data_IF_967701652423
#
_entry.id   IF_967701652423
#
_cell.length_a   1.000
_cell.length_b   1.000
_cell.length_c   1.000
_cell.angle_alpha   90.00
_cell.angle_beta   90.00
_cell.angle_gamma   90.00
#
_symmetry.space_group_name_H-M   'P 1'
#
loop_
_entity.id
_entity.type
_entity.pdbx_description
1 polymer ?
#
# COMPACT_ATOMS: atom_id res chain seq x y z
N UNK A 1 33.49 16.45 -33.62
CA UNK A 1 32.44 17.49 -32.35
C UNK A 1 31.77 15.91 -32.43
N UNK A 2 31.50 15.67 -30.89
CA UNK A 2 31.01 14.52 -30.33
C UNK A 2 29.74 14.98 -29.77
N UNK A 3 28.57 14.19 -30.22
CA UNK A 3 27.66 14.93 -30.46
C UNK A 3 27.11 15.05 -28.39
N UNK A 4 26.63 15.79 -28.11
CA UNK A 4 25.99 16.06 -26.54
C UNK A 4 25.52 14.83 -26.04
N UNK A 5 26.11 14.48 -24.93
CA UNK A 5 25.76 13.51 -23.80
C UNK A 5 23.80 13.50 -23.46
N UNK A 6 23.33 12.62 -24.63
CA UNK A 6 21.61 12.57 -24.20
C UNK A 6 21.82 12.39 -22.75
N UNK A 7 21.41 13.33 -22.33
CA UNK A 7 20.73 12.73 -20.64
C UNK A 7 19.91 12.06 -20.85
N UNK A 8 19.58 10.44 -20.98
CA UNK A 8 18.41 10.07 -20.88
C UNK A 8 17.41 10.29 -20.22
N UNK A 9 16.53 10.83 -21.05
CA UNK A 9 15.44 11.47 -20.79
C UNK A 9 14.51 10.88 -19.93
N UNK A 10 14.59 9.86 -19.90
CA UNK A 10 13.88 8.39 -19.44
C UNK A 10 14.36 8.50 -17.41
N UNK A 11 15.69 9.01 -17.59
CA UNK A 11 15.97 8.72 -15.95
C UNK A 11 15.64 10.37 -15.58
N UNK A 12 15.58 11.30 -15.93
CA UNK A 12 14.88 12.70 -15.43
C UNK A 12 14.20 12.30 -15.03
N UNK A 13 12.62 11.74 -16.04
CA UNK A 13 11.25 11.34 -15.71
C UNK A 13 11.35 10.88 -14.38
N UNK A 14 11.72 9.37 -14.54
CA UNK A 14 11.49 8.62 -13.07
C UNK A 14 12.41 9.32 -11.60
N UNK A 15 13.23 9.67 -12.06
CA UNK A 15 13.44 10.58 -10.61
C UNK A 15 12.57 11.92 -10.36
N UNK A 16 11.79 12.52 -11.23
CA UNK A 16 11.24 13.75 -11.33
C UNK A 16 9.80 12.87 -10.71
N UNK A 17 9.34 11.92 -10.94
CA UNK A 17 8.22 10.98 -10.30
C UNK A 17 8.45 10.08 -8.94
N UNK A 18 9.66 9.57 -9.16
CA UNK A 18 10.25 9.15 -7.36
C UNK A 18 10.11 10.56 -6.69
N UNK A 19 10.50 11.96 -7.27
CA UNK A 19 10.25 12.96 -6.08
C UNK A 19 8.69 13.26 -5.87
N UNK A 20 7.77 13.07 -6.39
CA UNK A 20 6.50 13.86 -6.35
C UNK A 20 5.93 12.62 -5.51
N UNK A 21 6.36 11.57 -5.95
CA UNK A 21 5.60 10.02 -4.83
C UNK A 21 6.28 10.40 -3.62
N UNK A 22 7.19 10.59 -3.41
CA UNK A 22 7.87 11.05 -2.01
C UNK A 22 7.14 12.22 -1.43
N UNK A 23 6.85 13.35 -2.28
CA UNK A 23 6.28 14.57 -1.44
C UNK A 23 5.16 14.53 -0.93
N UNK A 24 4.05 13.16 -1.80
CA UNK A 24 2.99 13.08 -1.51
C UNK A 24 2.78 11.80 -1.09
N UNK A 25 3.67 11.64 -0.49
CA UNK A 25 4.05 10.10 0.58
C UNK A 25 3.49 11.20 2.16
N UNK A 26 4.37 12.08 2.17
CA UNK A 26 3.93 12.99 3.52
C UNK A 26 2.64 13.89 3.84
N UNK A 27 1.93 14.11 2.55
CA UNK A 27 0.56 14.27 2.46
C UNK A 27 -0.31 14.06 3.68
N UNK A 28 -1.52 14.67 4.49
CA UNK A 28 -2.76 13.87 4.58
C UNK A 28 -3.60 13.54 3.63
N UNK A 29 -4.25 12.15 4.13
CA UNK A 29 -5.10 11.63 2.62
C UNK A 29 -6.33 12.39 3.18
N UNK A 30 -6.57 12.48 2.01
CA UNK A 30 -7.93 13.66 1.34
C UNK A 30 -9.43 13.07 2.60
N UNK A 31 -10.40 13.49 3.00
CA UNK A 31 -11.29 13.29 3.34
C UNK A 31 -12.09 12.29 2.71
N UNK A 32 -12.04 12.21 1.10
CA UNK A 32 -12.87 11.26 0.14
C UNK A 32 -11.92 9.91 0.14
N UNK A 33 -10.21 9.47 0.73
CA UNK A 33 -9.40 8.71 0.62
C UNK A 33 -9.53 8.18 2.06
N UNK A 34 -10.29 9.13 2.99
CA UNK A 34 -10.69 8.52 4.76
C UNK A 34 -11.60 7.35 4.59
N UNK A 35 -13.11 8.56 3.96
CA UNK A 35 -14.16 7.71 3.65
C UNK A 35 -14.28 6.36 2.84
N UNK A 36 -13.44 6.25 1.48
CA UNK A 36 -12.87 4.99 1.02
C UNK A 36 -12.43 4.02 1.93
N UNK A 37 -11.48 4.37 2.39
CA UNK A 37 -10.84 3.10 3.12
C UNK A 37 -11.74 2.83 4.87
N UNK A 38 -12.69 3.79 5.03
CA UNK A 38 -13.52 3.63 6.01
C UNK A 38 -14.39 2.42 5.46
N UNK A 39 -15.12 2.49 4.30
CA UNK A 39 -15.90 2.16 3.68
C UNK A 39 -15.45 0.02 3.04
N UNK A 40 -14.14 -0.03 3.24
CA UNK A 40 -13.54 -1.25 2.92
C UNK A 40 -14.10 -2.42 3.62
N UNK A 41 -14.43 -3.64 3.00
CA UNK A 41 -15.13 -4.93 3.87
C UNK A 41 -14.76 -5.80 3.09
N UNK A 42 -13.35 -6.26 3.27
CA UNK A 42 -12.70 -7.60 3.38
C UNK A 42 -13.24 -8.97 2.99
N UNK A 43 -14.38 -8.76 4.15
CA UNK A 43 -14.89 -9.99 4.16
C UNK A 43 -15.72 -9.99 2.75
N UNK A 44 -16.42 -9.40 2.85
CA UNK A 44 -17.61 -8.84 1.61
C UNK A 44 -16.69 -9.12 0.17
N UNK A 45 -15.76 -8.69 0.25
CA UNK A 45 -14.31 -8.56 -0.94
C UNK A 45 -14.40 -9.78 -1.28
N UNK A 46 -13.60 -10.71 -0.63
CA UNK A 46 -13.46 -12.41 -0.33
C UNK A 46 -15.06 -13.43 -0.72
N UNK A 47 -15.64 -12.67 -0.28
CA UNK A 47 -17.26 -13.74 -1.15
C UNK A 47 -17.44 -13.52 -1.77
N UNK A 48 -17.33 -12.09 -2.04
CA UNK A 48 -17.64 -11.73 -3.92
C UNK A 48 -16.50 -12.53 -4.89
N UNK A 49 -15.31 -12.71 -4.60
CA UNK A 49 -13.87 -13.22 -5.37
C UNK A 49 -14.52 -14.56 -5.53
N UNK A 50 -14.94 -15.20 -4.28
CA UNK A 50 -15.11 -17.00 -4.10
C UNK A 50 -16.49 -17.02 -5.25
N UNK A 51 -17.41 -16.02 -5.10
CA UNK A 51 -18.94 -16.55 -6.12
C UNK A 51 -18.65 -16.19 -7.48
N UNK A 52 -17.22 -15.08 -7.48
CA UNK A 52 -16.64 -15.12 -9.51
C UNK A 52 -16.18 -16.22 -9.77
N UNK A 53 -15.91 -17.37 -8.54
CA UNK A 53 -15.30 -18.32 -8.86
C UNK A 53 -13.61 -18.14 -8.73
N UNK A 54 -13.36 -16.89 -7.98
CA UNK A 54 -12.07 -16.78 -7.36
C UNK A 54 -11.79 -17.69 -6.21
N UNK A 55 -10.72 -18.85 -6.42
CA UNK A 55 -10.27 -19.43 -4.71
C UNK A 55 -9.24 -18.10 -4.07
N UNK A 56 -9.60 -17.93 -3.15
CA UNK A 56 -8.93 -16.98 -1.82
C UNK A 56 -8.18 -17.71 -0.94
N UNK A 57 -6.72 -18.14 -1.31
CA UNK A 57 -6.12 -19.40 -0.27
C UNK A 57 -6.22 -18.16 0.96
N UNK A 58 -5.68 -19.46 2.43
CA UNK A 58 -6.27 -18.38 3.36
C UNK A 58 -4.65 -17.48 3.64
N UNK A 59 -3.66 -17.82 3.07
CA UNK A 59 -2.49 -17.07 3.43
C UNK A 59 -2.56 -15.59 2.53
N UNK A 60 -3.60 -15.53 1.62
CA UNK A 60 -3.61 -14.46 1.45
C UNK A 60 -4.90 -13.89 1.60
N UNK A 61 -6.07 -14.19 2.08
CA UNK A 61 -7.28 -13.75 2.75
C UNK A 61 -6.89 -12.92 4.29
N UNK A 62 -6.16 -13.93 4.70
CA UNK A 62 -5.03 -13.17 6.41
C UNK A 62 -4.57 -12.01 5.86
N UNK A 63 -4.14 -11.55 5.10
CA UNK A 63 -2.93 -10.49 4.93
C UNK A 63 -3.73 -9.63 4.27
N UNK A 64 -4.61 -10.17 3.38
CA UNK A 64 -5.76 -9.38 3.42
C UNK A 64 -6.57 -7.72 4.57
N UNK A 65 -7.29 -9.07 5.09
CA UNK A 65 -7.50 -8.32 6.48
C UNK A 65 -6.65 -7.89 7.04
N UNK A 66 -5.72 -8.35 7.29
CA UNK A 66 -4.85 -7.32 8.29
C UNK A 66 -4.35 -6.02 7.69
N UNK A 67 -4.27 -6.01 6.47
CA UNK A 67 -3.43 -4.86 5.10
C UNK A 67 -5.05 -3.87 5.77
N UNK A 68 -6.37 -4.44 5.47
CA UNK A 68 -7.42 -3.82 5.64
C UNK A 68 -7.49 -2.93 6.78
N UNK A 69 -7.32 -4.11 7.59
CA UNK A 69 -7.78 -3.67 9.52
C UNK A 69 -6.05 -2.24 9.64
N UNK A 70 -5.18 -2.66 9.39
CA UNK A 70 -3.72 -1.42 9.00
C UNK A 70 -4.61 0.05 8.73
N UNK A 71 -4.87 -0.35 7.35
CA UNK A 71 -5.36 0.80 6.65
C UNK A 71 -6.81 1.58 7.67
N UNK A 72 -7.16 1.19 7.60
CA UNK A 72 -8.52 1.60 8.68
C UNK A 72 -8.06 2.34 10.04
N UNK A 73 -6.95 1.32 10.53
CA UNK A 73 -6.54 2.30 12.02
C UNK A 73 -5.54 3.25 11.47
N UNK A 74 -4.72 3.44 10.37
CA UNK A 74 -4.06 4.07 10.20
C UNK A 74 -4.75 5.70 9.39
N UNK A 75 -5.80 5.92 8.96
CA UNK A 75 -6.66 6.68 8.28
C UNK A 75 -7.13 6.71 9.96
N UNK A 76 -7.53 6.20 10.79
CA UNK A 76 -8.27 7.03 12.06
C UNK A 76 -7.45 7.59 12.88
N UNK A 77 -5.98 7.57 12.60
CA UNK A 77 -5.01 8.00 13.59
C UNK A 77 -4.35 9.63 12.38
N UNK A 78 -4.70 9.72 11.49
CA UNK A 78 -4.04 10.75 10.27
C UNK A 78 -2.81 10.14 9.93
N UNK A 79 -2.49 9.73 10.26
CA UNK A 79 -1.41 8.67 9.03
C UNK A 79 -1.12 8.97 8.26
N UNK A 80 -0.03 9.77 7.78
CA UNK A 80 0.82 9.54 6.20
C UNK A 80 1.52 8.04 5.77
N UNK A 81 1.43 7.96 4.30
CA UNK A 81 1.73 6.89 4.23
C UNK A 81 3.11 6.78 4.20
N UNK A 82 4.32 8.21 4.74
CA UNK A 82 5.34 7.31 4.81
C UNK A 82 5.37 7.10 6.28
N UNK A 83 4.76 7.63 7.64
CA UNK A 83 4.49 7.09 8.51
C UNK A 83 3.96 5.22 8.43
N UNK A 84 3.16 5.35 7.36
CA UNK A 84 2.81 3.21 7.33
C UNK A 84 4.12 2.42 6.32
N UNK A 85 4.83 3.21 6.01
CA UNK A 85 6.23 2.37 5.47
C UNK A 85 7.12 2.32 6.61
N UNK A 86 6.88 3.40 7.36
CA UNK A 86 7.74 2.94 8.72
C UNK A 86 7.04 2.20 9.83
N UNK A 87 6.41 2.17 10.11
CA UNK A 87 5.25 1.07 10.47
C UNK A 87 5.90 -0.12 10.43
N UNK A 88 5.38 -0.48 8.93
CA UNK A 88 5.68 -1.52 8.46
C UNK A 88 6.68 -2.03 8.26
N UNK A 89 8.05 -1.61 7.83
CA UNK A 89 9.70 -1.84 7.87
C UNK A 89 9.85 -1.98 9.19
N UNK A 90 9.39 -1.26 10.39
CA UNK A 90 9.96 -1.89 11.50
C UNK A 90 8.92 -3.15 12.17
N UNK A 91 7.72 -3.47 11.55
CA UNK A 91 7.10 -4.89 11.84
C UNK A 91 8.03 -5.89 11.29
N UNK A 92 8.48 -5.74 9.75
CA UNK A 92 9.37 -6.28 9.23
C UNK A 92 10.15 -7.40 9.44
N UNK A 93 11.12 -6.12 10.62
CA UNK A 93 12.58 -6.46 11.35
C UNK A 93 12.00 -7.34 12.12
N UNK A 94 10.84 -7.39 12.93
CA UNK A 94 10.54 -8.34 14.18
C UNK A 94 9.28 -9.45 14.12
N UNK A 95 9.29 -9.56 12.75
CA UNK A 95 7.86 -10.36 13.06
C UNK A 95 8.29 -10.71 11.36
N UNK A 96 8.89 -12.51 11.06
CA UNK A 96 8.30 -13.36 10.24
C UNK A 96 6.81 -13.36 10.61
N UNK A 97 6.13 -12.52 10.05
CA UNK A 97 4.54 -12.98 10.22
C UNK A 97 4.13 -14.76 9.90
N UNK A 98 4.46 -15.37 10.64
CA UNK A 98 4.33 -17.22 10.03
C UNK A 98 2.91 -17.08 9.79
N UNK A 99 2.78 -16.97 8.73
CA UNK A 99 1.01 -17.04 8.22
C UNK A 99 0.92 -18.42 7.92
N UNK A 100 1.78 -19.87 8.30
CA UNK A 100 2.13 -20.92 8.09
C UNK A 100 0.72 -21.65 8.77
N UNK A 101 -0.07 -20.99 9.78
CA UNK A 101 -1.17 -21.49 10.41
C UNK A 101 -2.98 -21.39 10.04
N UNK A 102 -2.74 -21.74 8.91
CA UNK A 102 -4.05 -21.84 8.50
C UNK A 102 -3.56 -23.62 8.31
#
# INVERSE_FOLDING_TARGET
MKPPPLIDAKKCSKNALAQSVKEEANEAYTEEVVDYVNRLDVDRDIAFLNTCGWEVPCEISVSYKIFTFFLKKTVQFNLTAAHMVVLVWNAHKSTTFNLLTC
#
